data_IF_148580286128
#
_entry.id   IF_148580286128
#
_cell.length_a   1.000
_cell.length_b   1.000
_cell.length_c   1.000
_cell.angle_alpha   90.00
_cell.angle_beta   90.00
_cell.angle_gamma   90.00
#
_symmetry.space_group_name_H-M   'P 1'
#
loop_
_entity.id
_entity.type
_entity.pdbx_description
1 polymer ?
2 polymer ?
3 polymer ?
4 water ?
#
# COMPACT_ATOMS: atom_id res chain seq x y z
N UNK A 1 -7.83 28.47 0.46
CA UNK A 1 -7.25 27.17 0.76
C UNK A 1 -8.33 26.10 0.84
N UNK A 2 -8.44 25.30 -0.22
CA UNK A 2 -9.41 24.21 -0.24
C UNK A 2 -8.99 23.13 0.75
N UNK A 3 -9.93 22.67 1.56
CA UNK A 3 -9.63 21.75 2.64
C UNK A 3 -10.69 20.68 2.76
N UNK A 4 -10.27 19.44 3.01
CA UNK A 4 -11.17 18.31 3.15
C UNK A 4 -10.65 17.39 4.26
N UNK A 5 -11.21 17.54 5.46
CA UNK A 5 -10.75 16.76 6.60
C UNK A 5 -11.80 15.73 7.01
N UNK A 6 -11.41 14.46 6.99
CA UNK A 6 -12.34 13.40 7.31
C UNK A 6 -12.20 12.91 8.75
N UNK A 7 -13.28 12.35 9.29
CA UNK A 7 -13.29 11.80 10.64
C UNK A 7 -14.24 10.61 10.72
N UNK A 8 -14.26 9.94 11.86
CA UNK A 8 -15.21 8.86 12.09
C UNK A 8 -14.70 7.47 11.79
N UNK A 9 -13.46 7.38 11.33
CA UNK A 9 -12.86 6.09 11.01
C UNK A 9 -12.56 5.25 12.24
N UNK A 10 -11.73 4.22 12.07
CA UNK A 10 -11.35 3.38 13.18
C UNK A 10 -11.81 1.94 13.08
N UNK A 11 -11.88 1.27 14.23
CA UNK A 11 -12.22 -0.15 14.29
C UNK A 11 -13.72 -0.38 14.44
N UNK A 12 -14.27 -1.28 13.63
CA UNK A 12 -15.68 -1.64 13.72
C UNK A 12 -15.84 -3.15 13.68
N UNK A 13 -16.77 -3.66 14.47
CA UNK A 13 -17.11 -5.08 14.43
C UNK A 13 -17.88 -5.39 13.15
N UNK A 14 -17.70 -6.60 12.60
CA UNK A 14 -18.46 -7.08 11.44
C UNK A 14 -19.97 -6.93 11.63
N UNK A 15 -20.64 -6.32 10.64
CA UNK A 15 -22.07 -6.13 10.70
C UNK A 15 -22.46 -4.91 11.51
N UNK A 16 -21.46 -4.27 12.11
CA UNK A 16 -21.69 -3.06 12.89
C UNK A 16 -21.88 -1.84 12.00
N UNK A 17 -21.89 -0.67 12.62
CA UNK A 17 -22.10 0.57 11.89
C UNK A 17 -20.99 1.57 12.15
N UNK A 18 -20.65 2.34 11.12
CA UNK A 18 -19.69 3.43 11.25
C UNK A 18 -20.15 4.62 10.42
N UNK A 19 -19.89 5.83 10.92
CA UNK A 19 -20.30 7.04 10.23
C UNK A 19 -19.11 7.94 9.95
N UNK A 20 -18.85 8.22 8.67
CA UNK A 20 -17.74 9.09 8.29
C UNK A 20 -18.21 10.53 8.11
N UNK A 21 -17.39 11.46 8.58
CA UNK A 21 -17.65 12.89 8.41
C UNK A 21 -16.51 13.54 7.64
N UNK A 22 -16.84 14.50 6.79
CA UNK A 22 -15.82 15.23 6.05
C UNK A 22 -16.05 16.73 6.15
N UNK A 23 -15.10 17.43 6.77
CA UNK A 23 -15.20 18.87 6.92
C UNK A 23 -14.57 19.58 5.73
N UNK A 24 -15.38 20.33 5.00
CA UNK A 24 -14.91 21.04 3.81
C UNK A 24 -14.85 22.55 4.03
N UNK A 25 -13.82 23.19 3.49
CA UNK A 25 -13.66 24.63 3.62
C UNK A 25 -12.79 25.20 2.50
N UNK A 26 -12.89 26.51 2.28
CA UNK A 26 -12.06 27.18 1.30
C UNK A 26 -12.72 27.41 -0.04
N UNK A 27 -13.96 26.95 -0.18
CA UNK A 27 -14.71 27.13 -1.42
C UNK A 27 -16.21 27.04 -1.17
N UNK A 28 -17.01 27.43 -2.16
CA UNK A 28 -18.46 27.36 -2.01
C UNK A 28 -18.95 25.93 -2.18
N UNK A 29 -18.98 25.21 -1.06
CA UNK A 29 -19.27 23.78 -0.99
C UNK A 29 -20.56 23.39 -1.71
N UNK A 30 -21.59 24.22 -1.54
CA UNK A 30 -22.93 23.93 -2.04
C UNK A 30 -23.04 23.86 -3.55
N UNK A 31 -22.00 24.31 -4.25
CA UNK A 31 -22.06 24.44 -5.70
C UNK A 31 -21.42 23.28 -6.45
N UNK A 32 -20.78 22.36 -5.73
CA UNK A 32 -20.01 21.30 -6.38
C UNK A 32 -20.43 19.91 -5.91
N UNK A 33 -20.19 18.93 -6.78
CA UNK A 33 -20.45 17.53 -6.44
C UNK A 33 -19.33 16.99 -5.57
N UNK A 34 -19.66 16.00 -4.74
CA UNK A 34 -18.67 15.41 -3.83
C UNK A 34 -18.78 13.89 -3.86
N UNK A 35 -17.69 13.21 -3.49
CA UNK A 35 -17.67 11.76 -3.47
C UNK A 35 -16.80 11.19 -2.35
N UNK A 36 -17.11 9.97 -1.94
CA UNK A 36 -16.23 9.19 -1.09
C UNK A 36 -15.53 8.14 -1.94
N UNK A 37 -14.23 8.06 -1.82
CA UNK A 37 -13.44 7.08 -2.57
C UNK A 37 -12.58 6.30 -1.59
N UNK A 38 -12.51 4.99 -1.76
CA UNK A 38 -11.69 4.19 -0.87
C UNK A 38 -10.56 3.47 -1.59
N UNK A 39 -9.64 2.93 -0.81
CA UNK A 39 -8.46 2.28 -1.36
C UNK A 39 -7.91 1.24 -0.41
N UNK A 40 -7.82 -0.01 -0.88
CA UNK A 40 -7.16 -1.06 -0.13
C UNK A 40 -5.65 -0.94 -0.33
N UNK A 41 -4.85 -1.43 0.63
CA UNK A 41 -3.40 -1.38 0.48
C UNK A 41 -2.94 -2.08 -0.80
N UNK A 42 -2.18 -1.36 -1.63
CA UNK A 42 -1.67 -1.91 -2.88
C UNK A 42 -2.73 -2.08 -3.94
N UNK A 43 -3.86 -1.40 -3.76
CA UNK A 43 -4.97 -1.50 -4.71
C UNK A 43 -5.25 -0.16 -5.40
N UNK A 44 -6.22 -0.18 -6.30
CA UNK A 44 -6.58 1.01 -7.05
C UNK A 44 -7.64 1.83 -6.35
N UNK A 45 -8.04 2.93 -6.99
CA UNK A 45 -9.02 3.84 -6.42
C UNK A 45 -10.44 3.38 -6.70
N UNK A 46 -11.23 3.19 -5.64
CA UNK A 46 -12.59 2.67 -5.79
C UNK A 46 -13.63 3.67 -5.32
N UNK A 47 -14.50 4.08 -6.24
CA UNK A 47 -15.61 4.96 -5.90
C UNK A 47 -16.58 4.24 -4.97
N UNK A 48 -16.98 4.91 -3.90
CA UNK A 48 -17.90 4.34 -2.92
C UNK A 48 -19.28 4.98 -3.02
N UNK A 49 -19.29 6.30 -3.20
CA UNK A 49 -20.56 7.02 -3.31
C UNK A 49 -20.37 8.43 -3.87
N UNK A 50 -21.32 8.87 -4.69
CA UNK A 50 -21.31 10.22 -5.22
C UNK A 50 -22.61 10.94 -4.88
N UNK A 51 -22.57 12.27 -4.89
CA UNK A 51 -23.74 13.10 -4.63
C UNK A 51 -23.56 14.50 -5.24
N UNK A 52 -24.59 14.99 -5.93
CA UNK A 52 -24.46 16.25 -6.66
C UNK A 52 -24.58 17.48 -5.76
N UNK A 53 -24.78 18.65 -6.36
CA UNK A 53 -24.76 19.93 -5.66
C UNK A 53 -25.71 19.98 -4.47
N UNK A 54 -27.00 19.85 -4.73
CA UNK A 54 -28.00 19.90 -3.67
C UNK A 54 -28.21 18.54 -2.99
N UNK A 55 -28.04 17.48 -3.77
CA UNK A 55 -28.10 16.12 -3.26
C UNK A 55 -29.42 15.66 -2.67
N UNK A 56 -30.44 15.47 -3.51
CA UNK A 56 -30.33 15.63 -4.95
C UNK A 56 -30.41 14.29 -5.66
N UNK A 57 -29.26 13.87 -6.20
CA UNK A 57 -29.13 12.53 -6.75
C UNK A 57 -27.85 11.90 -6.22
N UNK A 58 -27.91 10.60 -5.95
CA UNK A 58 -26.74 9.89 -5.44
C UNK A 58 -26.44 8.66 -6.28
N UNK A 59 -25.20 8.18 -6.18
CA UNK A 59 -24.82 6.94 -6.85
C UNK A 59 -24.05 6.03 -5.91
N UNK A 60 -24.34 4.74 -6.01
CA UNK A 60 -23.62 3.72 -5.26
C UNK A 60 -23.35 2.53 -6.17
N UNK A 61 -22.09 2.07 -6.23
CA UNK A 61 -21.84 0.80 -6.92
C UNK A 61 -22.46 -0.35 -6.12
N UNK A 62 -22.70 -1.48 -6.77
CA UNK A 62 -23.33 -2.63 -6.11
C UNK A 62 -22.51 -3.13 -4.92
N UNK A 63 -21.22 -2.81 -4.93
CA UNK A 63 -20.31 -3.13 -3.85
C UNK A 63 -20.83 -2.67 -2.48
N UNK A 64 -21.44 -1.49 -2.44
CA UNK A 64 -21.88 -0.92 -1.17
C UNK A 64 -23.36 -0.51 -1.17
N UNK A 65 -23.99 -0.57 -2.33
CA UNK A 65 -25.39 -0.15 -2.47
C UNK A 65 -26.33 -0.92 -1.53
N UNK A 66 -27.16 -0.19 -0.81
CA UNK A 66 -28.08 -0.80 0.15
C UNK A 66 -27.53 -0.87 1.56
N UNK A 67 -26.22 -0.76 1.69
CA UNK A 67 -25.57 -0.76 3.00
C UNK A 67 -25.01 0.61 3.34
N UNK A 68 -24.55 1.32 2.32
CA UNK A 68 -23.94 2.64 2.51
C UNK A 68 -24.88 3.76 2.09
N UNK A 69 -24.85 4.86 2.82
CA UNK A 69 -25.60 6.06 2.48
C UNK A 69 -24.68 7.27 2.47
N UNK A 70 -24.72 8.04 1.39
CA UNK A 70 -23.98 9.29 1.33
C UNK A 70 -24.96 10.47 1.47
N UNK A 71 -24.61 11.42 2.32
CA UNK A 71 -25.45 12.60 2.53
C UNK A 71 -24.63 13.87 2.61
N UNK A 72 -25.32 15.00 2.66
CA UNK A 72 -24.67 16.29 2.53
C UNK A 72 -25.36 17.36 3.37
N UNK A 73 -24.56 18.21 4.01
CA UNK A 73 -25.09 19.32 4.79
C UNK A 73 -24.50 20.63 4.27
N UNK A 74 -25.29 21.36 3.47
CA UNK A 74 -24.80 22.58 2.85
C UNK A 74 -24.82 23.80 3.77
N UNK A 75 -25.14 23.57 5.04
CA UNK A 75 -24.97 24.61 6.05
C UNK A 75 -23.60 24.44 6.72
N UNK A 76 -23.37 23.26 7.28
CA UNK A 76 -22.08 22.95 7.90
C UNK A 76 -20.96 22.79 6.89
N UNK A 77 -21.34 22.62 5.62
CA UNK A 77 -20.40 22.27 4.55
C UNK A 77 -19.70 20.96 4.87
N UNK A 78 -20.49 19.93 5.18
CA UNK A 78 -19.97 18.64 5.58
C UNK A 78 -20.46 17.51 4.70
N UNK A 79 -19.60 16.52 4.49
CA UNK A 79 -19.94 15.35 3.71
C UNK A 79 -19.98 14.13 4.61
N UNK A 80 -21.02 13.31 4.47
CA UNK A 80 -21.19 12.17 5.35
C UNK A 80 -21.29 10.86 4.59
N UNK A 81 -20.77 9.80 5.20
CA UNK A 81 -20.93 8.45 4.69
C UNK A 81 -21.40 7.52 5.80
N UNK A 82 -22.67 7.09 5.71
CA UNK A 82 -23.24 6.19 6.71
C UNK A 82 -23.02 4.73 6.31
N UNK A 83 -22.17 4.05 7.06
CA UNK A 83 -21.79 2.68 6.71
C UNK A 83 -22.48 1.67 7.62
N UNK A 84 -23.40 0.90 7.04
CA UNK A 84 -24.12 -0.14 7.79
C UNK A 84 -23.74 -1.54 7.33
N UNK A 85 -23.95 -2.51 8.21
CA UNK A 85 -23.72 -3.93 7.89
C UNK A 85 -22.33 -4.17 7.33
N UNK A 86 -21.34 -3.56 7.96
CA UNK A 86 -19.96 -3.60 7.48
C UNK A 86 -19.41 -5.02 7.44
N UNK A 87 -18.69 -5.33 6.36
CA UNK A 87 -18.03 -6.62 6.19
C UNK A 87 -16.54 -6.41 6.01
N UNK A 88 -15.80 -7.50 5.83
CA UNK A 88 -14.34 -7.45 5.83
C UNK A 88 -13.75 -6.68 4.65
N UNK A 89 -14.44 -6.71 3.51
CA UNK A 89 -13.93 -6.05 2.30
C UNK A 89 -14.13 -4.54 2.36
N UNK A 90 -14.82 -4.06 3.39
CA UNK A 90 -15.01 -2.63 3.59
C UNK A 90 -13.74 -2.00 4.19
N UNK A 91 -12.82 -2.86 4.60
CA UNK A 91 -11.55 -2.41 5.17
C UNK A 91 -10.70 -1.66 4.13
N UNK A 92 -10.52 -0.36 4.36
CA UNK A 92 -9.73 0.47 3.45
C UNK A 92 -9.47 1.86 4.02
N UNK A 93 -8.71 2.65 3.28
CA UNK A 93 -8.56 4.07 3.55
C UNK A 93 -9.62 4.82 2.76
N UNK A 94 -10.42 5.62 3.46
CA UNK A 94 -11.53 6.33 2.82
C UNK A 94 -11.22 7.81 2.62
N UNK A 95 -11.36 8.27 1.38
CA UNK A 95 -11.06 9.66 1.03
C UNK A 95 -12.32 10.49 0.75
N UNK A 96 -12.40 11.65 1.36
CA UNK A 96 -13.35 12.67 0.95
C UNK A 96 -12.74 13.42 -0.23
N UNK A 97 -13.47 13.50 -1.35
CA UNK A 97 -12.89 14.05 -2.57
C UNK A 97 -13.86 14.94 -3.35
N UNK A 98 -13.32 15.96 -3.99
CA UNK A 98 -14.11 16.86 -4.83
C UNK A 98 -13.70 16.72 -6.30
N UNK A 99 -12.89 15.72 -6.59
CA UNK A 99 -12.38 15.52 -7.93
C UNK A 99 -11.07 16.26 -8.12
N UNK A 100 -11.07 17.55 -7.84
CA UNK A 100 -9.86 18.36 -7.98
C UNK A 100 -9.09 18.42 -6.66
N UNK A 101 -9.68 17.90 -5.60
CA UNK A 101 -9.02 17.84 -4.30
C UNK A 101 -9.31 16.54 -3.56
N UNK A 102 -8.34 16.08 -2.77
CA UNK A 102 -8.48 14.89 -1.96
C UNK A 102 -8.08 15.16 -0.52
N UNK A 103 -8.84 14.64 0.44
CA UNK A 103 -8.47 14.71 1.83
C UNK A 103 -7.35 13.74 2.14
N UNK A 104 -6.87 13.74 3.38
CA UNK A 104 -5.76 12.85 3.76
C UNK A 104 -6.23 11.41 3.99
N UNK A 105 -7.54 11.21 4.02
CA UNK A 105 -8.11 9.89 4.20
C UNK A 105 -8.20 9.44 5.64
N UNK A 106 -9.20 8.61 5.93
CA UNK A 106 -9.34 8.01 7.25
C UNK A 106 -9.47 6.50 7.09
N UNK A 107 -8.88 5.76 8.02
CA UNK A 107 -8.83 4.30 7.91
C UNK A 107 -10.01 3.64 8.61
N UNK A 108 -10.58 2.65 7.93
CA UNK A 108 -11.68 1.86 8.47
C UNK A 108 -11.25 0.39 8.49
N UNK A 109 -11.26 -0.21 9.68
CA UNK A 109 -10.89 -1.61 9.82
C UNK A 109 -12.05 -2.43 10.38
N UNK A 110 -12.58 -3.33 9.57
CA UNK A 110 -13.67 -4.20 10.00
C UNK A 110 -13.12 -5.51 10.52
N UNK A 111 -13.13 -5.66 11.84
CA UNK A 111 -12.58 -6.83 12.50
C UNK A 111 -13.18 -7.02 13.89
N UNK A 112 -13.29 -8.27 14.32
CA UNK A 112 -13.83 -8.57 15.63
C UNK A 112 -12.70 -8.86 16.63
N UNK A 113 -11.45 -8.68 16.19
CA UNK A 113 -10.29 -8.95 17.03
C UNK A 113 -10.17 -7.91 18.14
N UNK A 114 -9.51 -8.29 19.23
CA UNK A 114 -9.30 -7.39 20.35
C UNK A 114 -7.86 -6.91 20.42
N UNK A 115 -7.64 -5.79 21.11
CA UNK A 115 -6.30 -5.21 21.25
C UNK A 115 -5.34 -6.18 21.90
N UNK A 116 -4.20 -6.39 21.26
CA UNK A 116 -3.20 -7.33 21.73
C UNK A 116 -1.79 -6.85 21.42
N UNK A 117 -0.90 -6.96 22.39
CA UNK A 117 0.49 -6.60 22.19
C UNK A 117 1.27 -7.75 21.58
N UNK A 118 2.27 -7.45 20.76
CA UNK A 118 3.01 -8.48 20.02
C UNK A 118 4.00 -9.26 20.87
N UNK A 119 4.22 -10.52 20.49
CA UNK A 119 5.36 -11.27 21.00
C UNK A 119 6.51 -11.06 20.03
N UNK A 120 7.66 -10.68 20.55
CA UNK A 120 8.82 -10.43 19.68
C UNK A 120 9.80 -11.58 19.74
N UNK A 121 10.07 -12.19 18.59
CA UNK A 121 11.00 -13.30 18.51
C UNK A 121 12.23 -12.93 17.69
N UNK A 122 13.39 -13.48 18.06
CA UNK A 122 14.63 -13.20 17.34
C UNK A 122 14.71 -13.85 15.98
N UNK A 123 15.33 -13.16 15.03
CA UNK A 123 15.75 -13.77 13.77
C UNK A 123 17.27 -13.85 13.78
N UNK A 124 17.79 -14.92 14.36
CA UNK A 124 19.21 -15.04 14.66
C UNK A 124 20.08 -15.10 13.40
N UNK A 125 21.20 -14.36 13.41
CA UNK A 125 22.14 -14.29 12.28
C UNK A 125 22.97 -15.56 12.12
N UNK A 133 30.38 -10.67 2.76
CA UNK A 133 30.93 -10.57 4.10
C UNK A 133 29.99 -9.90 5.08
N UNK A 134 28.70 -9.90 4.74
CA UNK A 134 27.69 -9.30 5.60
C UNK A 134 26.72 -10.34 6.14
N UNK A 135 26.24 -10.12 7.37
CA UNK A 135 25.29 -11.02 7.99
C UNK A 135 23.91 -10.37 8.03
N UNK A 136 22.87 -11.18 8.20
CA UNK A 136 21.52 -10.67 8.33
C UNK A 136 20.89 -11.15 9.64
N UNK A 137 20.28 -10.22 10.36
CA UNK A 137 19.57 -10.54 11.59
C UNK A 137 18.31 -9.69 11.68
N UNK A 138 17.36 -10.10 12.51
CA UNK A 138 16.12 -9.35 12.63
C UNK A 138 15.22 -9.74 13.77
N UNK A 139 14.01 -9.19 13.75
CA UNK A 139 13.01 -9.49 14.75
C UNK A 139 11.69 -9.84 14.10
N UNK A 140 11.04 -10.88 14.62
CA UNK A 140 9.71 -11.25 14.16
C UNK A 140 8.67 -10.73 15.15
N UNK A 141 7.98 -9.66 14.76
CA UNK A 141 6.97 -9.04 15.60
C UNK A 141 5.60 -9.64 15.27
N UNK A 142 5.21 -10.66 16.02
CA UNK A 142 4.06 -11.48 15.65
C UNK A 142 2.86 -11.35 16.58
N UNK A 143 1.67 -11.46 16.00
CA UNK A 143 0.41 -11.55 16.74
C UNK A 143 0.11 -10.31 17.57
N UNK A 144 -0.09 -9.18 16.89
CA UNK A 144 -0.54 -7.96 17.54
C UNK A 144 -1.77 -7.41 16.83
N UNK A 145 -2.50 -6.54 17.52
CA UNK A 145 -3.69 -5.93 16.96
C UNK A 145 -4.06 -4.68 17.73
N UNK A 146 -4.38 -3.59 17.01
CA UNK A 146 -4.35 -3.53 15.55
C UNK A 146 -3.08 -2.87 15.00
N UNK A 147 -3.10 -2.52 13.73
CA UNK A 147 -2.12 -1.64 13.13
C UNK A 147 -2.13 -0.32 13.92
N UNK A 148 -0.96 0.33 14.08
CA UNK A 148 0.36 0.01 13.56
C UNK A 148 1.36 -0.46 14.63
N UNK A 149 2.60 -0.57 14.21
CA UNK A 149 3.70 -0.94 15.11
C UNK A 149 4.95 -0.18 14.65
N UNK A 150 5.74 0.27 15.61
CA UNK A 150 6.98 0.99 15.32
C UNK A 150 8.18 0.14 15.69
N UNK A 151 9.13 0.03 14.74
CA UNK A 151 10.34 -0.74 14.98
C UNK A 151 11.57 0.11 14.74
N UNK A 152 12.53 0.02 15.66
CA UNK A 152 13.82 0.69 15.48
C UNK A 152 14.93 -0.21 16.00
N UNK A 153 16.16 0.05 15.58
CA UNK A 153 17.30 -0.75 15.98
C UNK A 153 18.31 0.07 16.75
N UNK A 154 18.74 -0.45 17.90
CA UNK A 154 19.71 0.22 18.76
C UNK A 154 19.32 1.66 19.08
N UNK A 155 18.08 1.84 19.52
CA UNK A 155 17.58 3.14 19.98
C UNK A 155 17.73 4.23 18.93
N UNK A 156 17.55 3.89 17.66
CA UNK A 156 17.61 4.85 16.59
C UNK A 156 19.02 5.14 16.08
N UNK A 157 19.99 4.36 16.53
CA UNK A 157 21.37 4.54 16.10
C UNK A 157 21.67 3.72 14.85
N UNK A 158 20.99 2.58 14.73
CA UNK A 158 21.14 1.72 13.57
C UNK A 158 19.99 1.96 12.59
N UNK A 159 20.30 2.61 11.47
CA UNK A 159 19.27 2.96 10.49
C UNK A 159 19.62 2.44 9.11
N UNK A 160 20.91 2.44 8.79
CA UNK A 160 21.37 2.03 7.47
C UNK A 160 21.24 0.51 7.29
N UNK A 161 20.61 0.12 6.19
CA UNK A 161 20.44 -1.29 5.88
C UNK A 161 19.26 -1.92 6.58
N UNK A 162 18.42 -1.11 7.21
CA UNK A 162 17.25 -1.61 7.92
C UNK A 162 16.04 -1.75 7.01
N UNK A 163 15.39 -2.92 7.04
CA UNK A 163 14.19 -3.15 6.25
C UNK A 163 13.05 -3.64 7.13
N UNK A 164 12.12 -2.74 7.45
CA UNK A 164 10.91 -3.12 8.15
C UNK A 164 9.79 -3.35 7.14
N UNK A 165 9.38 -4.61 7.02
CA UNK A 165 8.38 -5.00 6.04
C UNK A 165 6.98 -4.56 6.44
N UNK A 166 6.11 -4.31 5.44
CA UNK A 166 4.71 -4.01 5.74
C UNK A 166 4.05 -5.17 6.47
N UNK A 167 3.05 -4.88 7.30
CA UNK A 167 2.41 -5.90 8.11
C UNK A 167 1.60 -6.87 7.26
N UNK A 168 1.37 -8.05 7.81
CA UNK A 168 0.57 -9.08 7.14
C UNK A 168 -0.58 -9.52 8.06
N UNK A 169 -1.78 -9.60 7.51
CA UNK A 169 -2.93 -10.08 8.28
C UNK A 169 -3.01 -11.59 8.24
N UNK A 170 -2.76 -12.23 9.38
CA UNK A 170 -2.81 -13.68 9.47
C UNK A 170 -4.24 -14.19 9.54
N UNK A 171 -4.42 -15.50 9.45
CA UNK A 171 -5.74 -16.11 9.46
C UNK A 171 -6.42 -15.95 10.81
N UNK A 172 -5.61 -15.72 11.84
CA UNK A 172 -6.11 -15.56 13.19
C UNK A 172 -6.77 -14.20 13.39
N UNK A 173 -6.44 -13.25 12.53
CA UNK A 173 -6.96 -11.90 12.64
C UNK A 173 -5.93 -10.97 13.24
N UNK A 174 -4.74 -11.51 13.50
CA UNK A 174 -3.65 -10.77 14.12
C UNK A 174 -2.59 -10.39 13.09
N UNK A 175 -2.03 -9.19 13.23
CA UNK A 175 -1.03 -8.72 12.28
C UNK A 175 0.35 -9.27 12.64
N UNK A 176 1.21 -9.39 11.63
CA UNK A 176 2.59 -9.81 11.83
C UNK A 176 3.50 -9.11 10.83
N UNK A 177 4.72 -8.81 11.25
CA UNK A 177 5.72 -8.26 10.36
C UNK A 177 7.11 -8.66 10.83
N UNK A 178 8.08 -8.58 9.92
CA UNK A 178 9.47 -8.76 10.31
C UNK A 178 10.23 -7.47 10.06
N UNK A 179 11.29 -7.27 10.82
CA UNK A 179 12.20 -6.16 10.59
C UNK A 179 13.62 -6.70 10.55
N UNK A 180 14.28 -6.53 9.41
CA UNK A 180 15.62 -7.07 9.25
C UNK A 180 16.64 -5.95 9.04
N UNK A 181 17.92 -6.32 9.15
CA UNK A 181 19.00 -5.38 8.92
C UNK A 181 20.27 -6.17 8.62
N UNK A 182 21.00 -5.77 7.59
CA UNK A 182 22.26 -6.41 7.24
C UNK A 182 23.45 -5.62 7.78
N UNK A 183 24.34 -6.30 8.47
CA UNK A 183 25.49 -5.66 9.09
C UNK A 183 26.76 -6.46 8.79
N UNK A 184 27.94 -5.84 8.94
CA UNK A 184 29.21 -6.59 8.82
C UNK A 184 29.27 -7.78 9.77
N UNK A 185 29.56 -8.95 9.23
CA UNK A 185 29.63 -10.17 10.03
C UNK A 185 30.79 -10.16 11.02
N UNK A 186 31.73 -9.25 10.80
CA UNK A 186 32.87 -9.08 11.69
C UNK A 186 32.47 -8.39 12.99
N UNK A 187 31.21 -7.94 13.07
CA UNK A 187 30.73 -7.22 14.24
C UNK A 187 29.76 -8.05 15.06
N UNK A 188 29.63 -9.33 14.74
CA UNK A 188 28.69 -10.21 15.44
C UNK A 188 29.27 -10.70 16.78
N UNK A 189 30.06 -9.86 17.43
CA UNK A 189 30.64 -10.19 18.71
C UNK A 189 31.13 -8.92 19.40
N UNK A 190 31.43 -7.90 18.61
CA UNK A 190 31.88 -6.62 19.12
C UNK A 190 30.79 -5.56 19.00
N UNK A 191 29.55 -6.02 18.83
CA UNK A 191 28.42 -5.10 18.69
C UNK A 191 27.12 -5.76 19.15
N UNK A 192 26.32 -5.01 19.89
CA UNK A 192 25.02 -5.49 20.33
C UNK A 192 23.95 -5.11 19.31
N UNK A 193 22.95 -5.96 19.17
CA UNK A 193 21.85 -5.69 18.24
C UNK A 193 20.50 -5.93 18.88
N UNK A 194 19.79 -4.83 19.15
CA UNK A 194 18.51 -4.88 19.82
C UNK A 194 17.44 -4.12 19.04
N UNK A 195 16.33 -4.80 18.73
CA UNK A 195 15.22 -4.15 18.06
C UNK A 195 14.26 -3.54 19.08
N UNK A 196 13.96 -2.25 18.90
CA UNK A 196 13.03 -1.56 19.78
C UNK A 196 11.63 -1.56 19.19
N UNK A 197 10.75 -2.37 19.75
CA UNK A 197 9.41 -2.51 19.22
C UNK A 197 8.39 -1.78 20.10
N UNK A 198 7.51 -1.02 19.47
CA UNK A 198 6.49 -0.28 20.19
C UNK A 198 5.11 -0.47 19.57
N UNK A 199 4.14 -0.83 20.40
CA UNK A 199 2.77 -0.99 19.94
C UNK A 199 1.83 -0.14 20.80
N UNK A 200 1.62 1.11 20.36
CA UNK A 200 0.83 2.09 21.08
C UNK A 200 -0.57 1.65 21.53
N UNK A 201 -1.34 0.95 20.65
CA UNK A 201 -2.67 0.55 21.09
C UNK A 201 -2.71 -0.22 22.41
N UNK A 202 -1.79 -1.17 22.59
CA UNK A 202 -1.73 -1.95 23.83
C UNK A 202 -0.70 -1.36 24.78
N UNK A 203 -0.07 -0.27 24.36
CA UNK A 203 0.98 0.38 25.13
C UNK A 203 2.06 -0.60 25.56
N UNK A 204 2.70 -1.24 24.58
CA UNK A 204 3.77 -2.19 24.87
C UNK A 204 5.09 -1.75 24.24
N UNK A 205 6.15 -1.84 25.02
CA UNK A 205 7.49 -1.56 24.52
C UNK A 205 8.38 -2.76 24.76
N UNK A 206 8.97 -3.28 23.69
CA UNK A 206 9.83 -4.46 23.79
C UNK A 206 11.21 -4.19 23.21
N UNK A 207 12.24 -4.49 23.99
CA UNK A 207 13.62 -4.41 23.52
C UNK A 207 14.24 -5.81 23.45
N UNK A 208 14.04 -6.49 22.32
CA UNK A 208 14.55 -7.83 22.17
C UNK A 208 15.98 -7.84 21.65
N UNK A 209 16.85 -8.57 22.35
CA UNK A 209 18.24 -8.70 21.95
C UNK A 209 18.39 -9.82 20.92
N UNK A 210 19.05 -9.52 19.80
CA UNK A 210 19.25 -10.52 18.75
C UNK A 210 20.68 -11.04 18.76
N UNK A 211 20.88 -12.16 19.43
CA UNK A 211 22.18 -12.81 19.50
C UNK A 211 22.22 -14.00 18.56
N UNK A 212 23.42 -14.34 18.06
CA UNK A 212 23.58 -15.58 17.28
C UNK A 212 23.37 -16.81 18.16
N UNK A 213 23.41 -18.00 17.56
CA UNK A 213 23.18 -19.26 18.28
C UNK A 213 21.81 -19.28 18.95
N UNK B 1 -20.95 1.82 -17.00
CA UNK B 1 -19.90 2.72 -16.53
C UNK B 1 -18.81 2.90 -17.59
N UNK B 2 -18.20 4.08 -17.61
CA UNK B 2 -17.11 4.36 -18.53
C UNK B 2 -15.84 3.66 -18.07
N UNK B 3 -15.37 2.70 -18.86
CA UNK B 3 -14.15 1.98 -18.53
C UNK B 3 -12.92 2.78 -18.96
N UNK B 4 -12.03 3.02 -18.00
CA UNK B 4 -10.76 3.68 -18.27
C UNK B 4 -9.63 2.66 -18.12
N UNK B 5 -8.88 2.43 -19.19
CA UNK B 5 -7.79 1.45 -19.14
C UNK B 5 -6.47 2.08 -19.58
N UNK B 6 -5.44 1.91 -18.77
CA UNK B 6 -4.15 2.54 -19.04
C UNK B 6 -3.13 1.52 -19.52
N UNK B 7 -2.03 2.01 -20.10
CA UNK B 7 -0.94 1.16 -20.54
C UNK B 7 0.34 1.99 -20.68
N UNK B 8 1.45 1.51 -20.09
CA UNK B 8 1.52 0.27 -19.30
C UNK B 8 1.00 0.48 -17.89
N UNK B 9 0.89 -0.60 -17.11
CA UNK B 9 0.45 -0.50 -15.72
C UNK B 9 1.65 -0.45 -14.79
N UNK B 10 2.81 -0.87 -15.31
CA UNK B 10 4.07 -0.77 -14.60
C UNK B 10 5.11 -0.11 -15.50
N UNK B 11 5.71 0.99 -15.03
CA UNK B 11 6.63 1.74 -15.86
C UNK B 11 7.93 2.09 -15.14
N UNK B 12 8.95 1.23 -15.28
CA UNK B 12 10.28 1.55 -14.76
C UNK B 12 10.98 2.52 -15.71
N UNK B 13 11.43 3.66 -15.18
CA UNK B 13 12.09 4.65 -16.02
C UNK B 13 13.51 4.94 -15.54
N UNK B 14 14.46 4.81 -16.44
CA UNK B 14 15.83 5.22 -16.18
C UNK B 14 15.85 6.73 -15.98
N UNK B 15 16.41 7.18 -14.84
CA UNK B 15 16.48 8.62 -14.54
C UNK B 15 17.15 9.41 -15.66
N UNK B 16 16.45 10.43 -16.16
CA UNK B 16 16.94 11.23 -17.27
C UNK B 16 16.17 10.97 -18.54
N UNK B 17 15.47 9.83 -18.58
CA UNK B 17 14.67 9.47 -19.74
C UNK B 17 13.22 9.90 -19.56
N UNK B 18 12.51 10.13 -20.68
CA UNK B 18 11.10 10.52 -20.60
C UNK B 18 10.17 9.34 -20.35
N UNK B 19 8.88 9.61 -20.19
CA UNK B 19 7.90 8.57 -19.96
C UNK B 19 6.57 8.89 -20.63
N UNK B 20 5.88 7.86 -21.10
CA UNK B 20 4.54 8.02 -21.67
C UNK B 20 3.57 7.03 -21.05
N UNK B 21 2.33 7.47 -20.87
CA UNK B 21 1.27 6.59 -20.39
C UNK B 21 0.03 6.75 -21.26
N UNK B 22 -0.46 5.63 -21.78
CA UNK B 22 -1.68 5.64 -22.59
C UNK B 22 -2.91 5.55 -21.69
N UNK B 23 -4.02 6.11 -22.17
CA UNK B 23 -5.29 6.02 -21.45
C UNK B 23 -6.46 6.08 -22.44
N UNK B 24 -7.28 5.03 -22.43
CA UNK B 24 -8.41 4.98 -23.34
C UNK B 24 -9.73 4.78 -22.62
N UNK B 25 -10.74 5.56 -23.03
CA UNK B 25 -12.09 5.46 -22.47
C UNK B 25 -12.99 4.67 -23.40
N UNK B 26 -13.91 3.90 -22.82
CA UNK B 26 -14.82 3.07 -23.60
C UNK B 26 -15.78 3.90 -24.45
N UNK B 27 -16.01 5.15 -24.03
CA UNK B 27 -16.84 6.08 -24.79
C UNK B 27 -16.22 7.48 -24.80
N UNK B 28 -16.71 8.32 -25.70
CA UNK B 28 -16.20 9.69 -25.82
C UNK B 28 -16.42 10.48 -24.53
N UNK B 29 -15.43 11.27 -24.16
CA UNK B 29 -15.50 12.06 -22.92
C UNK B 29 -15.87 13.51 -23.22
N UNK B 30 -16.29 13.78 -24.45
CA UNK B 30 -16.70 15.13 -24.84
C UNK B 30 -18.10 15.42 -24.32
N UNK B 31 -18.18 16.41 -23.43
CA UNK B 31 -19.45 16.78 -22.81
C UNK B 31 -20.25 17.74 -23.70
N UNK B 32 -21.47 18.05 -23.31
CA UNK B 32 -22.37 18.85 -24.12
C UNK B 32 -21.93 20.32 -24.28
N UNK B 33 -20.89 20.72 -23.56
CA UNK B 33 -20.38 22.08 -23.68
C UNK B 33 -19.08 22.14 -24.49
N UNK B 34 -18.74 21.03 -25.14
CA UNK B 34 -17.55 20.97 -25.96
C UNK B 34 -16.28 20.64 -25.19
N UNK B 35 -16.36 20.73 -23.87
CA UNK B 35 -15.21 20.43 -23.01
C UNK B 35 -15.02 18.92 -22.85
N UNK B 36 -13.78 18.51 -22.62
CA UNK B 36 -13.47 17.10 -22.40
C UNK B 36 -12.95 16.90 -20.99
N UNK B 37 -13.72 16.19 -20.16
CA UNK B 37 -13.38 16.04 -18.76
C UNK B 37 -12.56 14.78 -18.50
N UNK B 38 -11.34 14.79 -19.03
CA UNK B 38 -10.38 13.72 -18.80
C UNK B 38 -9.23 14.29 -17.97
N UNK B 39 -8.90 13.61 -16.87
CA UNK B 39 -7.94 14.15 -15.93
C UNK B 39 -6.82 13.18 -15.60
N UNK B 40 -5.81 13.67 -14.90
CA UNK B 40 -4.70 12.84 -14.46
C UNK B 40 -4.37 13.09 -13.00
N UNK B 41 -4.18 11.99 -12.25
CA UNK B 41 -3.78 12.08 -10.84
C UNK B 41 -2.40 11.48 -10.62
N UNK B 42 -1.67 12.04 -9.66
CA UNK B 42 -0.45 11.40 -9.17
C UNK B 42 -0.57 11.13 -7.69
N UNK B 43 -0.35 9.87 -7.31
CA UNK B 43 -0.34 9.52 -5.89
C UNK B 43 1.05 9.05 -5.48
N UNK B 44 1.84 9.97 -4.95
CA UNK B 44 3.16 9.65 -4.41
C UNK B 44 3.03 8.63 -3.29
N UNK B 45 4.07 7.83 -3.04
CA UNK B 45 4.03 6.81 -1.99
C UNK B 45 3.67 7.37 -0.62
N UNK B 46 2.70 6.74 0.04
CA UNK B 46 2.25 7.17 1.36
C UNK B 46 1.70 8.58 1.34
N UNK B 47 0.61 8.76 0.60
CA UNK B 47 0.07 10.09 0.36
C UNK B 47 -1.30 9.99 -0.28
N UNK B 48 -2.02 11.10 -0.34
CA UNK B 48 -3.30 11.17 -1.04
C UNK B 48 -3.08 11.48 -2.50
N UNK B 49 -3.99 11.01 -3.38
CA UNK B 49 -3.92 11.38 -4.79
C UNK B 49 -4.03 12.89 -4.96
N UNK B 50 -3.27 13.45 -5.89
CA UNK B 50 -3.36 14.88 -6.18
C UNK B 50 -3.57 15.11 -7.67
N UNK B 51 -4.45 16.05 -8.00
CA UNK B 51 -4.74 16.38 -9.39
C UNK B 51 -3.51 16.96 -10.08
N UNK B 52 -3.13 16.34 -11.19
CA UNK B 52 -1.92 16.73 -11.90
C UNK B 52 -2.26 17.53 -13.15
N UNK B 53 -3.19 16.99 -13.94
CA UNK B 53 -3.66 17.66 -15.16
C UNK B 53 -5.17 17.49 -15.28
N UNK B 54 -5.87 18.58 -15.56
CA UNK B 54 -7.32 18.52 -15.74
C UNK B 54 -7.72 18.92 -17.15
N UNK B 55 -8.79 18.31 -17.65
CA UNK B 55 -9.29 18.53 -18.99
C UNK B 55 -8.21 18.36 -20.04
N UNK B 56 -7.65 17.14 -20.09
CA UNK B 56 -6.70 16.70 -21.11
C UNK B 56 -5.29 17.33 -21.02
N UNK B 57 -5.19 18.66 -21.02
CA UNK B 57 -3.89 19.29 -21.20
C UNK B 57 -3.52 20.39 -20.20
N UNK B 58 -4.45 20.78 -19.34
CA UNK B 58 -4.22 21.89 -18.42
C UNK B 58 -3.55 21.47 -17.12
N UNK B 59 -2.38 22.03 -16.86
CA UNK B 59 -1.62 21.73 -15.64
C UNK B 59 -2.25 22.35 -14.40
N UNK B 60 -2.43 21.55 -13.35
CA UNK B 60 -2.94 22.05 -12.09
C UNK B 60 -1.82 22.80 -11.35
N UNK B 61 -2.15 23.43 -10.24
CA UNK B 61 -1.20 24.27 -9.52
C UNK B 61 0.01 23.49 -9.00
N UNK B 62 1.20 24.05 -9.21
CA UNK B 62 2.42 23.45 -8.71
C UNK B 62 3.07 22.46 -9.67
N UNK B 63 2.30 22.01 -10.66
CA UNK B 63 2.78 20.99 -11.58
C UNK B 63 3.82 21.56 -12.56
N UNK B 64 5.04 21.00 -12.54
CA UNK B 64 6.18 21.44 -13.36
C UNK B 64 5.94 21.27 -14.86
N UNK B 65 6.75 21.94 -15.67
CA UNK B 65 6.62 21.91 -17.12
C UNK B 65 6.83 20.54 -17.75
N UNK B 66 7.59 19.68 -17.08
CA UNK B 66 7.91 18.37 -17.64
C UNK B 66 6.67 17.50 -17.81
N UNK B 67 5.63 17.77 -17.02
CA UNK B 67 4.35 17.09 -17.18
C UNK B 67 3.50 17.78 -18.25
N UNK B 68 2.99 17.00 -19.20
CA UNK B 68 2.07 17.52 -20.19
C UNK B 68 1.06 16.46 -20.59
N UNK B 69 -0.11 16.90 -21.03
CA UNK B 69 -1.16 15.99 -21.43
C UNK B 69 -1.75 16.37 -22.77
N UNK B 70 -2.26 15.38 -23.49
CA UNK B 70 -2.86 15.58 -24.80
C UNK B 70 -3.84 14.45 -25.10
N UNK B 71 -4.56 14.57 -26.20
CA UNK B 71 -5.49 13.54 -26.60
C UNK B 71 -6.88 14.09 -26.86
N UNK B 72 -7.71 13.27 -27.50
CA UNK B 72 -9.07 13.69 -27.82
C UNK B 72 -10.01 12.49 -27.93
N UNK B 73 -11.27 12.71 -27.59
CA UNK B 73 -12.30 11.69 -27.73
C UNK B 73 -12.18 10.56 -26.74
N UNK B 74 -11.50 9.49 -27.16
CA UNK B 74 -11.35 8.30 -26.30
C UNK B 74 -9.88 7.93 -26.10
N UNK B 75 -8.97 8.65 -26.76
CA UNK B 75 -7.55 8.35 -26.64
C UNK B 75 -6.80 9.52 -26.02
N UNK B 76 -6.01 9.25 -24.99
CA UNK B 76 -5.29 10.30 -24.28
C UNK B 76 -3.93 9.81 -23.80
N UNK B 77 -2.98 10.74 -23.70
CA UNK B 77 -1.61 10.41 -23.33
C UNK B 77 -1.05 11.39 -22.30
N UNK B 78 -0.37 10.86 -21.29
CA UNK B 78 0.35 11.69 -20.33
C UNK B 78 1.86 11.55 -20.52
N UNK B 79 2.52 12.67 -20.78
CA UNK B 79 3.97 12.64 -21.00
C UNK B 79 4.76 13.34 -19.91
N UNK B 80 5.87 12.72 -19.51
CA UNK B 80 6.83 13.36 -18.63
C UNK B 80 8.14 13.47 -19.40
N UNK B 81 8.46 14.68 -19.85
CA UNK B 81 9.58 14.90 -20.78
C UNK B 81 10.90 14.40 -20.22
N UNK B 82 11.03 14.42 -18.89
CA UNK B 82 12.19 13.87 -18.22
C UNK B 82 11.83 13.51 -16.78
N UNK B 83 11.86 12.21 -16.48
CA UNK B 83 11.45 11.73 -15.17
C UNK B 83 12.47 12.08 -14.08
N UNK B 84 12.00 12.75 -13.04
CA UNK B 84 12.83 13.05 -11.87
C UNK B 84 12.47 12.07 -10.76
N UNK B 85 13.31 12.03 -9.72
CA UNK B 85 13.09 11.11 -8.60
C UNK B 85 11.79 11.40 -7.86
N UNK B 86 11.35 12.65 -7.94
CA UNK B 86 10.16 13.09 -7.24
C UNK B 86 8.88 12.63 -7.94
N UNK B 87 9.00 12.22 -9.19
CA UNK B 87 7.86 11.83 -10.00
C UNK B 87 7.43 10.39 -9.77
N UNK B 88 8.13 9.71 -8.86
CA UNK B 88 7.82 8.33 -8.49
C UNK B 88 6.45 8.22 -7.82
N UNK B 89 5.68 7.21 -8.23
CA UNK B 89 4.36 6.98 -7.66
C UNK B 89 3.43 6.32 -8.65
N UNK B 90 2.13 6.40 -8.38
CA UNK B 90 1.13 5.80 -9.26
C UNK B 90 0.30 6.90 -9.95
N UNK B 91 0.22 6.80 -11.27
CA UNK B 91 -0.55 7.77 -12.06
C UNK B 91 -1.90 7.20 -12.48
N UNK B 92 -2.96 7.94 -12.21
CA UNK B 92 -4.31 7.54 -12.62
C UNK B 92 -4.87 8.53 -13.64
N UNK B 93 -5.45 8.01 -14.72
CA UNK B 93 -6.30 8.83 -15.56
C UNK B 93 -7.74 8.66 -15.07
N UNK B 94 -8.57 9.66 -15.28
CA UNK B 94 -9.93 9.63 -14.77
C UNK B 94 -10.87 10.50 -15.58
N UNK B 95 -12.12 10.08 -15.69
CA UNK B 95 -13.12 10.87 -16.40
C UNK B 95 -14.21 11.33 -15.45
N UNK B 96 -14.71 12.53 -15.69
CA UNK B 96 -15.80 13.10 -14.91
C UNK B 96 -16.88 13.66 -15.83
N UNK B 97 -16.94 13.14 -17.05
CA UNK B 97 -17.98 13.55 -17.99
C UNK B 97 -19.26 12.77 -17.70
N UNK B 98 -19.09 11.50 -17.34
CA UNK B 98 -20.22 10.64 -17.07
C UNK B 98 -20.29 10.24 -15.61
N UNK B 99 -21.48 9.80 -15.19
CA UNK B 99 -21.69 9.28 -13.86
C UNK B 99 -21.90 7.77 -13.97
N UNK B 100 -21.14 6.98 -13.20
CA UNK B 100 -20.20 7.42 -12.16
C UNK B 100 -18.81 7.87 -12.64
N UNK B 101 -18.23 8.74 -11.82
CA UNK B 101 -16.82 9.09 -11.86
C UNK B 101 -15.98 7.80 -11.86
N UNK B 102 -15.09 7.66 -12.84
CA UNK B 102 -14.30 6.43 -12.96
C UNK B 102 -12.80 6.65 -13.10
N UNK B 103 -12.02 5.66 -12.68
CA UNK B 103 -10.58 5.74 -12.67
C UNK B 103 -9.96 4.62 -13.51
N UNK B 104 -8.73 4.83 -13.95
CA UNK B 104 -7.97 3.76 -14.59
C UNK B 104 -7.35 2.87 -13.52
N UNK B 105 -6.69 1.80 -13.93
CA UNK B 105 -6.09 0.86 -12.99
C UNK B 105 -4.98 1.53 -12.18
N UNK B 106 -4.28 2.46 -12.82
CA UNK B 106 -3.13 3.10 -12.20
C UNK B 106 -1.83 2.53 -12.72
N UNK B 107 -0.91 3.42 -13.11
CA UNK B 107 0.40 3.02 -13.59
C UNK B 107 1.47 3.39 -12.57
N UNK B 108 2.13 2.39 -11.99
CA UNK B 108 3.17 2.67 -11.02
C UNK B 108 4.49 2.94 -11.72
N UNK B 109 4.97 4.18 -11.59
CA UNK B 109 6.25 4.57 -12.14
C UNK B 109 7.35 4.39 -11.09
N UNK B 110 8.37 3.61 -11.44
CA UNK B 110 9.49 3.36 -10.55
C UNK B 110 10.81 3.75 -11.21
N UNK B 111 11.90 3.65 -10.45
CA UNK B 111 13.22 3.93 -10.99
C UNK B 111 13.84 2.69 -11.59
N UNK B 112 14.11 2.73 -12.88
CA UNK B 112 14.74 1.61 -13.56
C UNK B 112 16.23 1.57 -13.26
N UNK B 113 16.73 0.39 -12.94
CA UNK B 113 18.15 0.20 -12.67
C UNK B 113 18.60 -1.18 -13.17
N UNK B 114 19.90 -1.42 -13.13
CA UNK B 114 20.46 -2.69 -13.58
C UNK B 114 19.93 -3.84 -12.72
N UNK B 115 19.82 -5.01 -13.33
CA UNK B 115 19.35 -6.20 -12.64
C UNK B 115 20.28 -6.55 -11.48
N UNK B 116 19.69 -6.76 -10.31
CA UNK B 116 20.45 -7.13 -9.13
C UNK B 116 19.87 -8.39 -8.50
N UNK B 117 20.73 -9.39 -8.32
CA UNK B 117 20.31 -10.64 -7.70
C UNK B 117 20.09 -10.47 -6.20
N UNK B 118 19.08 -11.15 -5.65
CA UNK B 118 18.81 -11.03 -4.22
C UNK B 118 19.83 -11.79 -3.38
N UNK B 119 20.15 -11.26 -2.21
CA UNK B 119 20.87 -12.01 -1.20
C UNK B 119 19.84 -12.75 -0.37
N UNK B 120 20.02 -14.05 -0.21
CA UNK B 120 18.99 -14.85 0.45
C UNK B 120 19.46 -15.36 1.81
N UNK B 121 18.58 -15.23 2.80
CA UNK B 121 18.85 -15.70 4.14
C UNK B 121 17.66 -16.50 4.66
N UNK B 122 17.92 -17.57 5.39
CA UNK B 122 16.86 -18.34 6.02
C UNK B 122 16.99 -18.27 7.54
N UNK B 123 15.86 -18.24 8.23
CA UNK B 123 15.84 -18.12 9.68
C UNK B 123 14.93 -19.16 10.32
N UNK B 124 15.50 -20.04 11.15
CA UNK B 124 14.70 -21.00 11.91
C UNK B 124 13.88 -20.33 13.00
N UNK B 125 12.78 -20.95 13.44
CA UNK B 125 11.99 -20.39 14.53
C UNK B 125 12.79 -20.33 15.82
N UNK B 126 12.62 -19.26 16.59
CA UNK B 126 13.31 -19.12 17.88
C UNK B 126 12.86 -20.20 18.85
N UNK B 127 13.70 -20.50 19.83
CA UNK B 127 13.34 -21.48 20.85
C UNK B 127 12.24 -20.92 21.74
N UNK B 128 12.18 -19.60 21.83
CA UNK B 128 11.09 -18.93 22.55
C UNK B 128 9.76 -19.25 21.88
N UNK B 129 9.68 -19.01 20.58
CA UNK B 129 8.45 -19.22 19.83
C UNK B 129 8.02 -20.68 19.86
N UNK B 130 8.97 -21.58 19.65
CA UNK B 130 8.71 -23.01 19.69
C UNK B 130 8.10 -23.43 21.02
N UNK B 131 8.55 -22.79 22.08
CA UNK B 131 8.06 -23.07 23.42
C UNK B 131 6.57 -22.73 23.53
N UNK B 132 6.17 -21.61 22.94
CA UNK B 132 4.79 -21.13 23.04
C UNK B 132 3.83 -21.95 22.16
N UNK B 133 4.37 -22.87 21.37
CA UNK B 133 3.54 -23.80 20.62
C UNK B 133 3.41 -23.54 19.12
N UNK B 134 4.17 -22.57 18.62
CA UNK B 134 4.11 -22.22 17.20
C UNK B 134 5.50 -22.11 16.59
N UNK B 135 5.60 -22.41 15.30
CA UNK B 135 6.86 -22.28 14.57
C UNK B 135 6.71 -21.40 13.35
N UNK B 136 7.57 -20.39 13.25
CA UNK B 136 7.61 -19.55 12.06
C UNK B 136 8.98 -19.64 11.40
N UNK B 137 8.99 -19.97 10.12
CA UNK B 137 10.24 -20.01 9.35
C UNK B 137 10.25 -18.87 8.35
N UNK B 138 11.26 -18.00 8.45
CA UNK B 138 11.33 -16.79 7.63
C UNK B 138 12.44 -16.88 6.59
N UNK B 139 12.15 -16.44 5.37
CA UNK B 139 13.15 -16.36 4.32
C UNK B 139 13.25 -14.93 3.79
N UNK B 140 14.45 -14.36 3.82
CA UNK B 140 14.66 -12.98 3.39
C UNK B 140 15.38 -12.88 2.04
N UNK B 141 14.80 -12.11 1.14
CA UNK B 141 15.41 -11.80 -0.15
C UNK B 141 15.82 -10.33 -0.15
N UNK B 142 17.12 -10.06 -0.07
CA UNK B 142 17.58 -8.71 0.18
C UNK B 142 18.14 -7.99 -1.04
N UNK B 143 17.68 -6.76 -1.25
CA UNK B 143 18.21 -5.85 -2.27
C UNK B 143 18.30 -6.43 -3.68
N UNK B 144 17.16 -6.62 -4.32
CA UNK B 144 17.14 -7.15 -5.68
C UNK B 144 16.35 -6.25 -6.63
N UNK B 145 16.62 -6.42 -7.93
CA UNK B 145 15.85 -5.74 -8.97
C UNK B 145 15.84 -6.60 -10.23
N UNK B 146 14.67 -6.71 -10.89
CA UNK B 146 13.39 -6.08 -10.55
C UNK B 146 12.62 -6.79 -9.44
N UNK B 147 11.37 -6.37 -9.24
CA UNK B 147 10.55 -6.87 -8.14
C UNK B 147 10.16 -8.33 -8.31
N UNK B 148 9.97 -8.74 -9.56
CA UNK B 148 9.57 -10.11 -9.88
C UNK B 148 10.47 -11.15 -9.22
N UNK B 149 9.86 -12.02 -8.41
CA UNK B 149 10.59 -13.09 -7.75
C UNK B 149 9.66 -14.21 -7.28
N UNK B 150 10.14 -15.44 -7.33
CA UNK B 150 9.37 -16.57 -6.85
C UNK B 150 10.07 -17.25 -5.66
N UNK B 151 9.31 -17.52 -4.62
CA UNK B 151 9.84 -18.22 -3.45
C UNK B 151 9.04 -19.48 -3.17
N UNK B 152 9.74 -20.61 -3.07
CA UNK B 152 9.08 -21.88 -2.80
C UNK B 152 9.64 -22.51 -1.53
N UNK B 153 8.74 -23.03 -0.71
CA UNK B 153 9.14 -23.69 0.53
C UNK B 153 9.15 -25.20 0.39
N UNK B 154 10.20 -25.82 0.92
CA UNK B 154 10.33 -27.27 0.85
C UNK B 154 10.63 -27.85 2.23
N UNK B 155 9.72 -28.68 2.73
CA UNK B 155 9.91 -29.35 4.00
C UNK B 155 10.14 -30.84 3.75
N UNK B 156 11.38 -31.28 3.99
CA UNK B 156 11.80 -32.64 3.67
C UNK B 156 11.54 -32.98 2.21
N UNK B 157 12.03 -32.13 1.32
CA UNK B 157 11.90 -32.30 -0.14
C UNK B 157 10.47 -32.21 -0.67
N UNK B 158 9.51 -31.98 0.22
CA UNK B 158 8.12 -31.85 -0.20
C UNK B 158 7.75 -30.38 -0.42
N UNK B 159 7.22 -30.09 -1.60
CA UNK B 159 6.83 -28.74 -1.95
C UNK B 159 5.66 -28.26 -1.10
N UNK B 160 5.81 -27.09 -0.48
CA UNK B 160 4.77 -26.53 0.38
C UNK B 160 3.85 -25.58 -0.38
N UNK B 161 2.62 -25.48 0.10
CA UNK B 161 1.65 -24.54 -0.48
C UNK B 161 0.59 -24.17 0.55
N UNK B 162 0.12 -22.93 0.48
CA UNK B 162 -0.98 -22.48 1.30
C UNK B 162 -0.65 -22.15 2.75
N UNK B 163 0.59 -22.37 3.15
CA UNK B 163 0.99 -22.10 4.53
C UNK B 163 2.10 -21.06 4.66
N UNK B 164 2.20 -20.18 3.67
CA UNK B 164 3.20 -19.11 3.70
C UNK B 164 2.61 -17.80 3.24
N UNK B 165 3.21 -16.70 3.67
CA UNK B 165 2.79 -15.36 3.25
C UNK B 165 4.02 -14.51 2.93
N UNK B 166 3.88 -13.62 1.96
CA UNK B 166 4.99 -12.77 1.54
C UNK B 166 4.78 -11.31 1.93
N UNK B 167 5.84 -10.52 1.81
CA UNK B 167 5.80 -9.10 2.13
C UNK B 167 6.96 -8.38 1.46
N UNK B 168 6.66 -7.32 0.72
CA UNK B 168 7.68 -6.63 -0.05
C UNK B 168 7.81 -5.17 0.38
N UNK B 169 9.05 -4.68 0.39
CA UNK B 169 9.30 -3.27 0.68
C UNK B 169 9.10 -2.45 -0.59
N UNK B 170 8.86 -1.16 -0.42
CA UNK B 170 8.81 -0.23 -1.55
C UNK B 170 10.22 0.06 -2.01
N UNK B 171 10.37 0.45 -3.28
CA UNK B 171 11.67 0.66 -3.88
C UNK B 171 12.52 1.65 -3.06
N UNK B 172 13.69 1.19 -2.62
CA UNK B 172 14.61 1.99 -1.83
C UNK B 172 15.04 3.25 -2.58
N UNK B 173 15.14 4.36 -1.86
CA UNK B 173 15.44 5.65 -2.47
C UNK B 173 16.89 5.76 -2.92
N UNK B 174 17.78 5.01 -2.26
CA UNK B 174 19.21 5.08 -2.57
C UNK B 174 19.65 4.14 -3.69
N UNK B 175 19.45 2.84 -3.48
CA UNK B 175 19.96 1.84 -4.43
C UNK B 175 18.90 1.34 -5.41
N UNK B 176 17.67 1.84 -5.26
CA UNK B 176 16.55 1.49 -6.13
C UNK B 176 16.22 -0.02 -6.14
N UNK B 177 16.49 -0.70 -5.03
CA UNK B 177 16.22 -2.13 -4.96
C UNK B 177 15.03 -2.45 -4.05
N UNK B 178 14.50 -3.67 -4.20
CA UNK B 178 13.43 -4.15 -3.33
C UNK B 178 13.96 -5.20 -2.36
N UNK B 179 13.19 -5.47 -1.32
CA UNK B 179 13.47 -6.58 -0.44
C UNK B 179 12.18 -7.30 -0.08
N UNK B 180 12.26 -8.61 0.09
CA UNK B 180 11.08 -9.44 0.24
C UNK B 180 11.27 -10.45 1.35
N UNK B 181 10.20 -10.74 2.08
CA UNK B 181 10.24 -11.75 3.13
C UNK B 181 9.13 -12.77 2.93
N UNK B 182 9.46 -14.04 3.05
CA UNK B 182 8.47 -15.11 2.97
C UNK B 182 8.44 -15.86 4.31
N UNK B 183 7.27 -15.88 4.94
CA UNK B 183 7.11 -16.51 6.24
C UNK B 183 6.29 -17.80 6.18
N UNK B 184 6.94 -18.92 6.47
CA UNK B 184 6.27 -20.21 6.55
C UNK B 184 5.83 -20.50 7.99
N UNK B 185 4.54 -20.75 8.17
CA UNK B 185 4.00 -20.98 9.50
C UNK B 185 3.46 -22.40 9.68
N UNK B 186 3.92 -23.08 10.73
CA UNK B 186 3.46 -24.43 11.03
C UNK B 186 3.18 -24.57 12.51
N UNK B 187 2.40 -25.58 12.87
CA UNK B 187 2.21 -25.93 14.27
C UNK B 187 3.49 -26.53 14.81
N UNK B 188 3.69 -26.44 16.12
CA UNK B 188 4.88 -26.99 16.76
C UNK B 188 5.03 -28.49 16.48
N UNK B 189 3.90 -29.19 16.50
CA UNK B 189 3.91 -30.64 16.26
C UNK B 189 4.38 -30.96 14.85
N UNK B 190 3.82 -30.27 13.86
CA UNK B 190 4.22 -30.48 12.46
C UNK B 190 5.69 -30.14 12.25
N UNK B 191 6.14 -29.08 12.90
CA UNK B 191 7.52 -28.63 12.73
C UNK B 191 8.53 -29.66 13.23
N UNK B 192 8.14 -30.43 14.23
CA UNK B 192 9.05 -31.38 14.87
C UNK B 192 9.08 -32.74 14.21
N UNK B 193 8.04 -33.06 13.43
CA UNK B 193 8.01 -34.34 12.72
C UNK B 193 8.66 -34.22 11.35
N UNK B 194 9.47 -33.18 11.17
CA UNK B 194 10.24 -32.99 9.95
C UNK B 194 11.64 -32.51 10.30
N UNK B 195 12.55 -32.54 9.32
CA UNK B 195 13.94 -32.23 9.59
C UNK B 195 14.49 -31.10 8.73
N UNK B 196 14.37 -31.24 7.42
CA UNK B 196 14.97 -30.29 6.48
C UNK B 196 14.01 -29.17 6.08
N UNK B 197 14.44 -27.94 6.31
CA UNK B 197 13.64 -26.78 5.92
C UNK B 197 14.43 -25.91 4.94
N UNK B 198 13.88 -25.76 3.74
CA UNK B 198 14.58 -25.08 2.67
C UNK B 198 13.74 -23.99 2.01
N UNK B 199 14.39 -22.88 1.71
CA UNK B 199 13.79 -21.79 0.95
C UNK B 199 14.44 -21.73 -0.42
N UNK B 200 13.62 -21.78 -1.48
CA UNK B 200 14.17 -21.74 -2.83
C UNK B 200 13.73 -20.49 -3.58
N UNK B 201 14.70 -19.75 -4.11
CA UNK B 201 14.44 -18.46 -4.71
C UNK B 201 14.79 -18.44 -6.20
N UNK B 202 13.86 -17.94 -7.01
CA UNK B 202 14.08 -17.76 -8.44
C UNK B 202 14.00 -16.28 -8.80
N UNK B 203 15.02 -15.77 -9.47
CA UNK B 203 15.07 -14.36 -9.83
C UNK B 203 15.90 -14.14 -11.09
N UNK B 204 15.59 -13.08 -11.83
CA UNK B 204 16.24 -12.78 -13.10
C UNK B 204 17.76 -12.62 -12.96
N UNK B 205 18.21 -12.21 -11.78
CA UNK B 205 19.63 -12.05 -11.53
C UNK B 205 20.33 -13.35 -11.20
N UNK B 206 19.54 -14.41 -11.01
CA UNK B 206 20.07 -15.72 -10.68
C UNK B 206 20.05 -16.66 -11.89
N UNK B 207 21.22 -17.16 -12.27
CA UNK B 207 21.33 -18.10 -13.37
C UNK B 207 20.45 -19.32 -13.13
N UNK B 208 20.62 -19.91 -11.95
CA UNK B 208 19.75 -20.99 -11.50
C UNK B 208 19.22 -20.64 -10.11
N UNK B 209 18.03 -21.14 -9.77
CA UNK B 209 17.42 -20.87 -8.45
C UNK B 209 18.34 -21.22 -7.29
N UNK B 210 18.44 -20.31 -6.32
CA UNK B 210 19.29 -20.53 -5.15
C UNK B 210 18.45 -21.11 -4.01
N UNK B 211 19.09 -21.89 -3.15
CA UNK B 211 18.40 -22.52 -2.03
C UNK B 211 19.15 -22.36 -0.72
N UNK B 212 18.50 -21.75 0.26
CA UNK B 212 19.05 -21.67 1.61
C UNK B 212 18.25 -22.57 2.54
N UNK B 213 18.96 -23.43 3.28
CA UNK B 213 18.28 -24.42 4.11
C UNK B 213 18.93 -24.59 5.48
N UNK B 214 18.21 -25.26 6.37
CA UNK B 214 18.77 -25.65 7.66
C UNK B 214 18.13 -26.96 8.12
N UNK B 215 18.81 -27.68 9.01
CA UNK B 215 18.23 -28.86 9.63
C UNK B 215 17.78 -28.54 11.05
N UNK B 216 16.59 -28.99 11.41
CA UNK B 216 16.04 -28.71 12.72
C UNK B 216 16.92 -29.30 13.83
N UNK B 217 17.50 -28.41 14.64
CA UNK B 217 18.35 -28.82 15.73
C UNK B 217 19.82 -28.56 15.51
N UNK B 218 20.14 -27.53 14.72
CA UNK B 218 21.54 -27.18 14.44
C UNK B 218 21.73 -25.66 14.47
N UNK C 3 -3.20 27.11 -4.66
CA UNK C 3 -3.62 26.90 -3.28
C UNK C 3 -5.12 27.12 -3.11
N UNK C 4 -5.67 28.03 -3.90
CA UNK C 4 -7.05 28.48 -3.70
C UNK C 4 -7.95 28.25 -4.91
N UNK C 5 -7.40 27.64 -5.95
CA UNK C 5 -8.14 27.40 -7.18
C UNK C 5 -9.21 26.32 -6.99
N UNK C 6 -10.44 26.64 -7.40
CA UNK C 6 -11.53 25.66 -7.39
C UNK C 6 -12.06 25.43 -8.79
N UNK C 7 -12.05 24.17 -9.22
CA UNK C 7 -12.52 23.83 -10.55
C UNK C 7 -13.94 23.30 -10.55
N UNK C 8 -14.69 23.63 -11.60
CA UNK C 8 -15.90 22.90 -11.90
C UNK C 8 -15.45 21.59 -12.53
N UNK C 9 -15.28 20.57 -11.69
CA UNK C 9 -14.64 19.32 -12.08
C UNK C 9 -15.62 18.33 -12.70
N UNK C 10 -16.65 17.97 -11.94
CA UNK C 10 -17.67 17.06 -12.45
C UNK C 10 -18.60 17.79 -13.40
N UNK C 11 -18.79 17.22 -14.58
CA UNK C 11 -19.57 17.86 -15.64
C UNK C 11 -21.00 18.18 -15.21
N UNK C 12 -21.50 17.43 -14.23
CA UNK C 12 -22.86 17.61 -13.72
C UNK C 12 -23.11 19.02 -13.18
N UNK C 13 -22.03 19.73 -12.88
CA UNK C 13 -22.12 21.09 -12.38
C UNK C 13 -22.00 22.09 -13.53
N UNK C 14 -22.79 21.86 -14.58
CA UNK C 14 -22.77 22.62 -15.83
C UNK C 14 -21.37 23.07 -16.25
#
# INVERSE_FOLDING_TARGET
EVQLVESGGGLVQPGGSLRLSCAASGFTFSSYGMSWVRQAPGKGLELVASINSNGGSTYYPDSVKGRFTISRDNAKNSLYLQMNSLRAEDTAVYYCASGDYWGQGTTVTVSSASTKGPSVFPLAPSSKSTSGGTAALGCLVKDYFPEPVTVSWNSGALTSGVHTFPAVLQSSGLYSLSSVVTVPSSSLGTQTYICNVNHKPSNTKVDKKVEPKSCDKTHT
DIVMTQSPLSLPVTPGEPASISCRSSQSLVYSNGDTYLHWYLQKPGQSPQLLIYKVSNRFSGVPDRFSGSGSGTDFTLKISRVEAEDVGVYYCSQSTHVPWTFGQGTKVEIKRTVAAPSVFIFPPSDEQLKSGTASVVCLLNNFYPREAKVQWKVDNALQSGNSQESVTEQDSKDSTYSLSSTLTLSKADYEKHKVYACEVTHQGLSSPVTKSFNRGEC
EVHHQKLVFFAEDVG
#
